data_IF_455644632728
#
_entry.id   IF_455644632728
#
_cell.length_a   1.000
_cell.length_b   1.000
_cell.length_c   1.000
_cell.angle_alpha   90.00
_cell.angle_beta   90.00
_cell.angle_gamma   90.00
#
_symmetry.space_group_name_H-M   'P 1'
#
loop_
_entity.id
_entity.type
_entity.pdbx_description
1 polymer ?
#
# COMPACT_ATOMS: atom_id res chain seq x y z
N UNK A 1 27.71 -1.74 28.13
CA UNK A 1 26.32 -0.78 28.37
C UNK A 1 26.49 0.38 28.73
N UNK A 2 26.95 0.67 30.20
CA UNK A 2 26.45 1.86 31.18
C UNK A 2 27.70 2.66 30.90
N UNK A 3 28.16 2.64 30.12
CA UNK A 3 29.22 3.66 29.43
C UNK A 3 28.33 4.96 29.38
N UNK A 4 27.61 4.86 28.31
CA UNK A 4 26.93 5.57 27.96
C UNK A 4 25.96 6.64 28.86
N UNK A 5 25.54 6.00 29.96
CA UNK A 5 25.37 7.01 31.16
C UNK A 5 26.29 7.29 32.04
N UNK A 6 26.96 6.96 32.12
CA UNK A 6 28.45 7.82 32.38
C UNK A 6 29.11 8.89 31.84
N UNK A 7 28.58 9.24 30.40
CA UNK A 7 29.34 10.36 30.00
C UNK A 7 29.50 11.57 30.73
N UNK A 8 30.03 12.59 30.96
CA UNK A 8 30.10 13.84 31.34
C UNK A 8 28.97 15.04 30.94
N UNK A 9 28.17 15.46 31.69
CA UNK A 9 27.42 16.79 31.08
C UNK A 9 28.14 17.75 30.05
N UNK A 10 29.08 17.97 29.84
CA UNK A 10 29.85 18.52 28.92
C UNK A 10 30.25 17.70 27.58
N UNK A 11 29.95 16.31 27.47
CA UNK A 11 29.62 15.38 26.26
C UNK A 11 28.33 15.74 25.88
N UNK A 12 27.57 15.90 26.81
CA UNK A 12 25.98 16.03 26.11
C UNK A 12 25.75 16.43 24.58
N UNK A 13 26.17 18.18 24.39
CA UNK A 13 25.92 17.93 22.70
C UNK A 13 26.31 17.15 21.81
N UNK A 14 27.61 16.57 21.83
CA UNK A 14 27.82 15.76 20.86
C UNK A 14 26.92 14.36 21.08
N UNK A 15 26.93 13.96 21.90
CA UNK A 15 26.24 12.19 22.17
C UNK A 15 24.62 12.75 21.49
N UNK A 16 24.00 13.85 21.91
CA UNK A 16 22.78 13.84 21.21
C UNK A 16 22.84 14.25 20.04
N UNK A 17 23.50 15.02 19.54
CA UNK A 17 23.67 15.40 17.82
C UNK A 17 23.96 13.84 17.33
N UNK A 18 24.73 12.96 17.98
CA UNK A 18 25.34 11.41 16.89
C UNK A 18 23.34 10.85 17.71
N UNK A 19 22.68 11.05 18.62
CA UNK A 19 22.00 10.11 18.61
C UNK A 19 20.64 10.50 18.08
N UNK A 20 20.41 11.69 17.98
CA UNK A 20 19.67 12.23 17.03
C UNK A 20 19.69 12.11 15.21
N UNK A 21 21.08 11.74 14.87
CA UNK A 21 21.29 11.37 13.33
C UNK A 21 20.96 9.83 12.95
N UNK A 22 21.15 9.08 14.28
CA UNK A 22 20.88 7.90 14.51
C UNK A 22 19.54 6.82 14.29
N UNK A 23 19.03 6.53 13.58
CA UNK A 23 18.23 5.77 13.44
C UNK A 23 17.48 4.67 14.20
N UNK A 24 17.03 5.05 15.90
CA UNK A 24 16.83 4.50 16.86
C UNK A 24 15.51 3.45 15.98
N UNK A 25 15.20 3.55 14.71
CA UNK A 25 13.90 2.50 14.23
C UNK A 25 15.09 1.42 14.02
N UNK A 26 15.81 1.56 13.69
CA UNK A 26 16.89 0.02 13.49
C UNK A 26 16.56 -0.74 14.81
N UNK A 27 16.72 0.08 15.85
CA UNK A 27 16.79 -1.16 17.26
C UNK A 27 15.18 -2.02 17.02
N UNK A 28 14.84 -3.05 17.79
CA UNK A 28 13.85 -3.66 18.18
C UNK A 28 13.18 -2.49 19.16
N UNK A 29 11.76 -2.82 19.20
CA UNK A 29 10.93 -2.09 20.11
C UNK A 29 11.13 -2.46 21.91
N UNK A 30 11.54 -3.63 21.97
CA UNK A 30 11.91 -4.17 23.55
C UNK A 30 13.45 -3.91 23.75
N UNK A 31 14.26 -3.34 22.70
CA UNK A 31 15.94 -2.82 22.98
C UNK A 31 15.88 -2.21 24.43
N UNK A 32 16.37 -3.08 25.22
CA UNK A 32 17.25 -2.11 26.66
C UNK A 32 17.86 -0.60 26.07
N UNK A 33 18.45 -0.69 24.83
CA UNK A 33 19.09 0.27 24.54
C UNK A 33 18.17 1.43 24.26
N UNK A 34 17.41 1.25 24.06
CA UNK A 34 16.43 2.67 23.88
C UNK A 34 16.21 3.45 25.32
N UNK A 35 15.79 2.43 26.64
CA UNK A 35 16.13 3.18 27.54
C UNK A 35 16.99 3.97 27.84
N UNK A 36 18.23 3.07 27.60
CA UNK A 36 19.25 4.05 27.89
C UNK A 36 19.60 5.27 27.35
N UNK A 37 19.71 5.59 26.13
CA UNK A 37 19.56 6.41 24.91
C UNK A 37 18.50 7.34 25.66
N UNK A 38 17.54 7.11 25.48
CA UNK A 38 16.36 7.83 26.26
C UNK A 38 16.74 8.54 27.63
N UNK A 39 17.27 7.49 28.51
CA UNK A 39 17.57 7.81 29.99
C UNK A 39 18.62 9.55 29.98
N UNK A 40 19.66 8.96 29.37
CA UNK A 40 20.53 9.87 29.05
C UNK A 40 20.42 11.12 27.95
N UNK A 41 19.50 10.89 27.10
CA UNK A 41 18.89 12.13 26.48
C UNK A 41 18.26 12.89 27.16
N UNK A 42 17.51 12.60 28.20
CA UNK A 42 16.64 13.30 28.95
C UNK A 42 17.57 13.98 30.54
N UNK A 43 18.50 13.44 30.77
CA UNK A 43 19.29 14.61 31.29
C UNK A 43 20.39 14.99 30.70
N UNK A 44 20.64 15.40 29.18
CA UNK A 44 20.75 16.57 28.44
C UNK A 44 20.59 17.61 27.86
N UNK A 45 19.27 17.24 27.96
CA UNK A 45 18.44 17.86 27.42
C UNK A 45 16.96 19.08 28.11
N UNK A 46 17.07 20.11 27.94
CA UNK A 46 15.72 20.95 28.48
C UNK A 46 14.89 20.67 27.16
N UNK A 47 13.81 19.58 27.37
CA UNK A 47 12.92 20.10 26.62
C UNK A 47 11.91 21.17 26.51
N UNK A 48 12.51 22.69 27.07
CA UNK A 48 11.78 23.91 26.65
C UNK A 48 12.51 24.74 25.80
N UNK A 49 14.12 24.08 25.27
CA UNK A 49 14.78 24.90 24.84
C UNK A 49 15.21 24.47 22.79
N UNK A 50 15.96 25.35 21.89
CA UNK A 50 15.79 24.96 20.99
C UNK A 50 16.27 23.49 20.61
N UNK A 51 17.62 23.60 21.22
CA UNK A 51 18.35 22.01 21.04
C UNK A 51 17.30 20.60 21.23
N UNK A 52 16.02 20.77 21.58
CA UNK A 52 15.32 19.55 21.32
C UNK A 52 14.97 18.85 20.50
N UNK A 53 15.52 19.91 19.38
CA UNK A 53 15.14 18.87 17.50
C UNK A 53 15.99 18.01 17.75
N UNK A 54 17.50 18.41 18.13
CA UNK A 54 18.35 17.24 18.04
C UNK A 54 17.71 15.71 18.17
N UNK A 55 17.05 15.61 18.61
CA UNK A 55 16.58 14.15 19.58
C UNK A 55 16.28 13.64 18.29
N UNK A 56 16.09 13.98 17.33
CA UNK A 56 15.92 12.93 16.33
C UNK A 56 14.85 11.87 16.29
N UNK A 57 15.11 10.51 15.85
CA UNK A 57 14.46 9.52 16.23
C UNK A 57 13.93 9.34 17.40
N UNK A 58 14.92 9.63 18.33
CA UNK A 58 14.16 9.43 19.68
C UNK A 58 13.40 9.88 20.16
N UNK A 59 12.62 11.38 19.54
CA UNK A 59 11.14 11.55 19.74
C UNK A 59 10.49 10.76 19.99
N UNK A 60 10.40 9.29 19.36
CA UNK A 60 9.47 8.51 19.58
C UNK A 60 9.39 7.79 21.03
N UNK A 61 10.73 8.03 21.63
CA UNK A 61 10.75 6.91 22.72
C UNK A 61 10.56 8.08 24.02
N UNK A 62 10.75 9.19 23.65
CA UNK A 62 10.20 9.91 25.09
C UNK A 62 8.98 9.75 25.66
N UNK A 63 8.85 10.29 26.97
CA UNK A 63 7.45 10.14 27.50
C UNK A 63 6.59 11.02 27.00
N UNK A 64 5.16 11.16 27.25
CA UNK A 64 3.66 11.93 27.02
C UNK A 64 4.17 13.36 27.43
N UNK A 65 4.90 13.68 28.94
CA UNK A 65 5.17 14.06 30.12
C UNK A 65 6.22 15.22 29.03
N UNK A 66 7.39 14.41 28.70
CA UNK A 66 8.61 15.23 27.90
C UNK A 66 7.65 16.11 26.44
N UNK A 67 6.97 14.98 25.99
CA UNK A 67 7.13 15.71 24.57
C UNK A 67 5.77 17.20 24.80
N UNK A 68 4.99 16.93 25.69
CA UNK A 68 4.16 17.97 26.17
C UNK A 68 4.81 19.24 26.11
N UNK A 69 6.19 19.11 26.71
CA UNK A 69 6.77 20.41 27.05
C UNK A 69 7.62 20.78 26.03
N UNK A 70 8.00 20.02 24.74
CA UNK A 70 8.57 21.06 23.35
C UNK A 70 7.76 22.06 23.09
N UNK A 71 8.37 23.35 22.89
CA UNK A 71 7.19 24.00 22.13
C UNK A 71 7.17 23.73 20.73
N UNK A 72 6.27 24.55 20.16
CA UNK A 72 5.37 24.11 19.08
C UNK A 72 6.41 23.81 17.73
N UNK A 73 7.48 25.08 17.51
CA UNK A 73 7.88 25.25 16.18
C UNK A 73 9.14 23.80 16.32
N UNK A 74 9.35 23.90 17.73
CA UNK A 74 10.37 22.51 17.42
C UNK A 74 9.54 21.30 17.31
N UNK A 75 8.18 21.57 17.46
CA UNK A 75 7.28 19.73 17.68
C UNK A 75 7.23 19.78 16.03
N UNK A 76 7.08 20.71 15.71
CA UNK A 76 6.87 20.99 13.69
C UNK A 76 8.26 20.26 13.15
N UNK A 77 9.88 21.03 13.58
CA UNK A 77 10.42 20.29 13.30
C UNK A 77 10.93 18.96 13.30
N UNK A 78 10.37 18.42 14.17
CA UNK A 78 10.43 16.71 14.87
C UNK A 78 9.52 16.10 14.11
N UNK A 79 8.41 16.68 13.40
CA UNK A 79 7.13 15.85 13.22
C UNK A 79 7.49 15.06 11.90
N UNK A 80 8.34 15.09 11.06
CA UNK A 80 9.09 14.22 9.85
C UNK A 80 9.68 12.77 10.62
N UNK A 81 10.24 12.90 11.98
CA UNK A 81 11.04 12.28 12.73
C UNK A 81 9.59 11.39 13.46
N UNK A 82 8.95 11.90 13.67
CA UNK A 82 7.23 11.77 14.71
C UNK A 82 6.58 10.57 12.99
N UNK A 83 6.74 11.07 12.16
CA UNK A 83 6.03 9.89 11.14
C UNK A 83 6.43 8.44 11.06
N UNK A 84 7.65 8.62 11.48
CA UNK A 84 8.18 7.48 11.32
C UNK A 84 8.43 6.10 12.72
N UNK A 85 7.56 6.71 13.73
CA UNK A 85 7.30 6.18 14.72
C UNK A 85 6.56 4.80 14.78
N UNK A 86 5.73 5.44 14.14
CA UNK A 86 4.28 4.28 13.90
C UNK A 86 3.46 4.53 15.10
N UNK A 87 2.76 2.85 15.73
CA UNK A 87 1.84 3.60 16.69
C UNK A 87 2.03 4.08 17.61
N UNK A 88 1.29 5.04 18.41
CA UNK A 88 1.59 5.78 19.58
C UNK A 88 0.52 5.18 21.02
N UNK A 89 1.15 5.16 22.15
CA UNK A 89 0.27 5.13 23.13
C UNK A 89 -0.99 6.26 23.44
N UNK A 90 -2.02 6.03 23.49
CA UNK A 90 -2.91 6.83 24.34
C UNK A 90 -2.58 8.06 24.66
N UNK A 91 -1.54 8.18 25.76
CA UNK A 91 -1.71 9.31 26.52
C UNK A 91 -0.57 10.65 25.48
N UNK A 92 0.50 9.48 24.57
CA UNK A 92 1.47 10.43 23.16
C UNK A 92 0.55 10.97 22.45
N UNK A 93 -0.73 10.16 21.89
CA UNK A 93 -1.47 10.95 21.12
C UNK A 93 -2.48 11.55 21.22
N UNK A 94 -2.58 11.61 22.74
CA UNK A 94 -3.57 12.98 23.08
C UNK A 94 -2.77 14.22 23.10
N UNK A 95 -1.37 14.15 23.91
CA UNK A 95 -0.51 15.35 23.35
C UNK A 95 0.00 15.33 21.95
N UNK A 96 -0.07 14.85 20.92
CA UNK A 96 0.57 14.89 19.46
C UNK A 96 -0.43 15.77 18.88
N UNK A 97 -2.02 15.35 19.17
CA UNK A 97 -3.59 15.66 18.95
C UNK A 97 -3.42 17.34 19.37
N UNK A 98 -2.89 17.21 20.98
CA UNK A 98 -3.24 19.18 21.12
C UNK A 98 -2.20 19.74 20.65
N UNK A 99 -0.98 19.42 20.17
CA UNK A 99 0.00 20.23 19.81
C UNK A 99 -0.33 20.26 18.05
N UNK A 100 -0.59 19.49 17.74
CA UNK A 100 -0.90 19.49 16.36
C UNK A 100 -2.38 20.82 16.32
N UNK A 101 -3.46 20.43 17.17
CA UNK A 101 -4.73 21.58 17.23
C UNK A 101 -3.90 23.17 17.21
N UNK A 102 -2.38 23.42 18.36
CA UNK A 102 -1.93 24.26 18.28
C UNK A 102 -1.18 24.97 17.49
N UNK A 103 -0.40 24.11 16.71
CA UNK A 103 0.61 24.62 15.56
C UNK A 103 -0.19 24.88 14.23
N UNK A 104 -1.62 24.51 14.01
CA UNK A 104 -2.17 24.49 12.58
C UNK A 104 -3.58 24.97 12.61
N UNK A 105 -4.24 25.46 13.70
CA UNK A 105 -5.41 25.49 14.56
C UNK A 105 -6.36 24.54 14.41
N UNK A 106 -7.36 25.10 13.56
CA UNK A 106 -8.97 24.39 13.60
C UNK A 106 -8.58 23.31 12.59
N UNK A 107 -9.26 22.05 12.80
CA UNK A 107 -9.10 21.11 11.47
C UNK A 107 -9.78 22.02 10.31
N UNK A 108 -10.83 22.27 10.41
CA UNK A 108 -11.61 23.09 9.31
C UNK A 108 -11.27 24.09 8.28
N UNK A 109 -10.02 24.89 8.84
CA UNK A 109 -9.37 25.78 8.51
C UNK A 109 -7.78 24.73 8.16
N UNK A 110 -7.62 23.80 8.00
CA UNK A 110 -6.24 23.52 7.61
C UNK A 110 -6.50 23.07 6.05
N UNK A 111 -5.06 23.56 4.87
CA UNK A 111 -5.09 23.39 3.83
C UNK A 111 -4.73 21.72 3.54
N UNK A 112 -4.10 21.71 2.15
CA UNK A 112 -3.80 20.55 1.67
C UNK A 112 -2.19 20.44 2.17
N UNK A 113 -1.59 21.57 2.25
CA UNK A 113 -0.20 21.71 2.78
C UNK A 113 0.24 21.35 4.23
N UNK A 114 -1.21 21.87 4.79
CA UNK A 114 -1.11 20.97 6.57
C UNK A 114 -1.10 19.48 6.47
N UNK A 115 -2.16 19.07 5.83
CA UNK A 115 -2.41 17.58 5.54
C UNK A 115 -1.36 17.25 5.75
N UNK A 116 -0.99 17.01 3.69
CA UNK A 116 0.32 16.66 3.51
C UNK A 116 1.49 16.70 4.79
N UNK A 117 1.83 18.01 5.32
CA UNK A 117 2.89 18.04 6.49
C UNK A 117 2.84 17.42 7.92
N UNK A 118 1.39 17.40 8.19
CA UNK A 118 0.95 16.27 9.31
C UNK A 118 0.77 14.73 9.10
N UNK A 119 0.49 14.58 8.00
CA UNK A 119 0.94 12.92 7.32
C UNK A 119 0.57 12.27 8.14
N UNK A 120 0.94 11.11 8.41
CA UNK A 120 0.28 9.68 9.26
C UNK A 120 0.04 10.02 10.46
N UNK A 121 0.36 11.71 11.31
CA UNK A 121 0.03 11.51 12.90
C UNK A 121 -1.96 12.15 12.73
N UNK A 122 -1.71 11.94 11.29
CA UNK A 122 -3.48 12.69 11.35
C UNK A 122 -4.43 11.72 12.16
N UNK A 123 -3.69 10.02 11.55
CA UNK A 123 -4.46 9.21 12.40
C UNK A 123 -4.91 9.34 14.37
N UNK A 124 -4.17 10.27 15.01
CA UNK A 124 -4.91 10.50 16.55
C UNK A 124 -6.00 11.03 16.48
N UNK A 125 -6.54 11.66 15.44
CA UNK A 125 -7.85 12.00 15.23
C UNK A 125 -9.06 11.19 15.12
N UNK A 126 -9.75 11.39 16.14
CA UNK A 126 -11.30 10.53 15.88
C UNK A 126 -11.87 10.78 14.28
N UNK A 127 -12.33 10.08 14.05
CA UNK A 127 -13.87 10.34 12.93
C UNK A 127 -14.40 11.07 12.90
N UNK A 128 -15.14 11.74 14.30
CA UNK A 128 -15.90 12.89 14.03
C UNK A 128 -14.96 14.22 14.10
N UNK A 129 -13.46 13.75 14.38
CA UNK A 129 -12.68 15.13 14.84
C UNK A 129 -12.24 15.43 12.70
N UNK A 130 -11.88 14.45 12.12
CA UNK A 130 -11.60 14.09 10.52
C UNK A 130 -12.37 14.68 10.04
N UNK A 131 -14.30 14.74 10.35
CA UNK A 131 -14.82 15.14 9.46
C UNK A 131 -15.42 16.47 9.49
N UNK A 132 -14.32 16.78 10.54
CA UNK A 132 -13.93 18.62 10.22
C UNK A 132 -13.18 19.36 9.08
N UNK A 133 -12.18 18.12 8.71
CA UNK A 133 -11.68 19.04 7.95
C UNK A 133 -12.66 19.31 6.48
N UNK A 134 -12.20 19.45 5.86
CA UNK A 134 -12.89 20.48 4.33
C UNK A 134 -13.43 19.28 3.40
N UNK A 135 -14.51 19.80 3.27
CA UNK A 135 -15.37 18.19 2.36
C UNK A 135 -15.03 19.03 0.84
N UNK A 136 -13.72 18.64 0.39
CA UNK A 136 -13.34 19.12 -0.88
C UNK A 136 -12.66 18.03 -1.48
N UNK A 137 -12.15 17.99 -2.99
CA UNK A 137 -11.98 16.67 -3.70
C UNK A 137 -10.17 17.00 -3.45
N UNK A 138 -9.89 18.04 -3.35
CA UNK A 138 -8.63 18.74 -2.91
C UNK A 138 -7.66 18.37 -1.65
N UNK A 139 -8.47 18.11 -0.55
CA UNK A 139 -8.48 17.76 0.85
C UNK A 139 -8.31 15.96 1.05
N UNK A 140 -9.20 15.47 -0.02
CA UNK A 140 -9.60 13.98 -0.46
C UNK A 140 -8.22 13.51 -0.88
N UNK A 141 -7.94 14.16 -1.96
CA UNK A 141 -6.69 13.98 -2.45
C UNK A 141 -5.22 13.68 -1.83
N UNK A 142 -5.21 15.03 -1.00
CA UNK A 142 -4.02 15.06 0.10
C UNK A 142 -3.57 14.12 1.23
N UNK A 143 -5.21 13.39 1.21
CA UNK A 143 -5.44 12.14 2.17
C UNK A 143 -5.10 11.13 1.87
N UNK A 144 -5.18 10.64 0.50
CA UNK A 144 -4.64 9.72 -0.35
C UNK A 144 -3.17 9.76 -0.51
N UNK A 145 -2.89 10.88 -0.82
CA UNK A 145 -1.08 11.09 -1.04
C UNK A 145 -0.72 10.42 0.43
N UNK A 146 -1.10 11.04 1.66
CA UNK A 146 -0.89 10.37 3.03
C UNK A 146 -0.82 9.18 3.02
N UNK A 147 -1.80 8.52 2.40
CA UNK A 147 -1.94 7.17 3.29
C UNK A 147 -1.39 6.25 1.96
N UNK A 148 -1.25 6.30 0.60
CA UNK A 148 -0.40 6.13 -0.07
C UNK A 148 1.67 6.09 0.10
N UNK A 149 2.13 7.15 0.94
CA UNK A 149 3.07 7.25 1.06
C UNK A 149 3.77 6.73 2.71
N UNK A 150 2.49 6.06 3.18
CA UNK A 150 2.70 5.95 4.99
C UNK A 150 2.19 4.34 5.08
N UNK A 151 1.68 3.91 3.62
CA UNK A 151 1.16 2.27 3.60
C UNK A 151 2.72 1.99 3.56
N UNK A 152 3.01 0.90 4.48
CA UNK A 152 4.39 0.97 4.66
C UNK A 152 4.06 -0.88 3.49
N UNK A 153 5.17 -0.54 2.42
CA UNK A 153 5.32 -2.68 1.90
C UNK A 153 6.00 -3.23 2.81
N UNK A 154 5.26 -3.59 3.74
CA UNK A 154 5.62 -4.41 4.70
C UNK A 154 6.05 -5.72 3.99
N UNK A 155 6.82 -5.79 3.97
CA UNK A 155 7.26 -7.36 3.48
C UNK A 155 6.51 -8.48 4.40
N UNK A 156 5.94 -9.34 4.34
CA UNK A 156 4.98 -10.07 5.01
C UNK A 156 6.03 -11.01 6.13
N UNK A 157 7.53 -10.41 6.16
CA UNK A 157 8.86 -11.18 6.84
C UNK A 157 9.30 -10.09 7.79
N UNK A 158 8.87 -9.01 8.06
CA UNK A 158 9.18 -7.92 9.15
C UNK A 158 8.69 -8.58 10.54
N UNK A 159 9.57 -8.92 11.62
CA UNK A 159 9.29 -9.15 12.45
C UNK A 159 8.48 -8.08 13.58
N UNK A 160 7.82 -8.47 14.36
CA UNK A 160 6.72 -7.69 15.24
C UNK A 160 7.63 -6.72 15.88
N UNK A 161 8.57 -6.89 16.50
CA UNK A 161 9.38 -5.68 17.14
C UNK A 161 9.89 -4.58 16.53
N UNK A 162 10.21 -4.56 14.77
CA UNK A 162 10.82 -3.62 14.10
C UNK A 162 9.29 -3.34 13.39
N UNK A 163 8.10 -3.39 13.19
CA UNK A 163 6.77 -3.06 12.68
C UNK A 163 6.37 -1.83 13.49
N UNK A 164 6.32 -0.62 12.25
CA UNK A 164 6.04 0.96 12.18
C UNK A 164 5.34 1.23 12.16
N UNK A 165 4.01 0.45 11.20
CA UNK A 165 2.77 0.69 10.78
C UNK A 165 2.12 2.12 11.37
N UNK A 166 1.17 2.63 10.81
CA UNK A 166 0.29 3.48 11.19
C UNK A 166 -1.04 2.59 10.86
N UNK A 167 -2.49 2.98 11.70
CA UNK A 167 -3.29 2.37 11.29
C UNK A 167 -3.73 3.74 10.61
N UNK A 168 -4.10 3.54 9.51
CA UNK A 168 -4.41 4.65 8.82
C UNK A 168 -6.02 4.69 7.99
N UNK A 169 -6.45 3.32 8.56
CA UNK A 169 -8.39 3.07 7.87
C UNK A 169 -8.91 4.49 8.33
N UNK A 170 -8.83 5.12 9.12
CA UNK A 170 -9.85 6.32 9.53
C UNK A 170 -9.61 7.27 8.29
N UNK A 171 -7.84 7.63 7.74
CA UNK A 171 -7.75 8.64 6.83
C UNK A 171 -8.25 8.02 5.21
N UNK A 172 -8.35 6.85 4.67
CA UNK A 172 -8.53 5.92 4.19
C UNK A 172 -10.44 6.06 4.01
N UNK A 173 -10.85 5.65 4.65
CA UNK A 173 -12.36 6.48 5.03
C UNK A 173 -12.70 7.71 4.79
N UNK A 174 -12.01 8.60 5.21
CA UNK A 174 -11.89 10.21 5.18
C UNK A 174 -11.67 10.58 3.47
N UNK A 175 -11.00 10.44 2.74
CA UNK A 175 -10.21 10.48 1.75
C UNK A 175 -11.41 9.93 1.18
N UNK A 176 -11.35 8.69 0.49
CA UNK A 176 -12.80 8.05 0.15
C UNK A 176 -14.19 8.69 -0.01
N UNK A 177 -14.92 8.94 1.04
CA UNK A 177 -16.12 10.01 1.51
C UNK A 177 -15.60 11.58 0.75
N UNK A 178 -14.68 12.01 0.60
CA UNK A 178 -14.30 13.40 -0.14
C UNK A 178 -14.08 13.23 -1.65
N UNK A 179 -14.28 12.11 -2.06
CA UNK A 179 -13.71 12.24 -3.24
C UNK A 179 -14.73 11.61 -4.18
N UNK A 180 -15.50 10.28 -3.35
CA UNK A 180 -16.78 9.70 -3.84
C UNK A 180 -18.09 10.04 -3.34
N UNK A 181 -17.95 11.02 -1.96
CA UNK A 181 -19.70 11.21 -1.51
C UNK A 181 -19.53 12.87 -1.72
N UNK A 182 -19.46 13.27 -2.96
CA UNK A 182 -20.03 14.16 -3.32
C UNK A 182 -21.04 14.63 -3.59
N UNK A 183 -22.06 13.72 -2.79
CA UNK A 183 -23.69 13.57 -3.21
C UNK A 183 -24.39 12.38 -2.48
N UNK A 184 -24.79 12.18 -1.38
CA UNK A 184 -25.92 11.83 -0.84
C UNK A 184 -26.41 10.60 -1.46
N UNK A 185 -26.22 9.30 -0.85
CA UNK A 185 -27.29 8.27 -1.83
C UNK A 185 -27.35 7.56 0.29
N UNK A 186 -28.28 7.11 0.11
CA UNK A 186 -29.29 6.38 1.47
C UNK A 186 -29.02 5.17 1.18
N UNK A 187 -28.47 4.17 2.09
CA UNK A 187 -28.40 3.07 2.20
C UNK A 187 -30.01 2.63 1.79
N UNK A 188 -30.41 1.67 0.76
CA UNK A 188 -30.74 0.27 0.76
C UNK A 188 -30.90 -0.49 0.27
N UNK A 189 -30.65 -1.50 0.83
CA UNK A 189 -30.82 -3.27 0.65
C UNK A 189 -31.40 -3.59 -0.66
N UNK A 190 -31.54 -4.45 -1.72
CA UNK A 190 -31.88 -5.33 -2.18
C UNK A 190 -31.39 -5.90 -3.72
N UNK A 191 -31.68 -7.03 -3.81
CA UNK A 191 -31.02 -7.69 -4.76
C UNK A 191 -31.52 -8.01 -6.32
N UNK A 192 -30.67 -7.98 -7.33
CA UNK A 192 -31.18 -8.04 -9.00
C UNK A 192 -31.61 -7.26 -9.68
N UNK A 193 -30.71 -7.44 -10.95
CA UNK A 193 -30.65 -6.52 -12.34
C UNK A 193 -30.37 -4.73 -11.68
N UNK A 194 -29.11 -4.50 -11.80
CA UNK A 194 -28.96 -3.14 -11.28
C UNK A 194 -29.04 -2.57 -12.52
N UNK A 195 -30.00 -1.89 -12.63
CA UNK A 195 -30.25 -0.32 -13.64
C UNK A 195 -28.98 0.33 -13.02
N UNK A 196 -28.25 0.73 -14.11
CA UNK A 196 -26.94 1.64 -13.54
C UNK A 196 -27.41 3.38 -13.47
N UNK A 197 -28.83 3.51 -13.82
CA UNK A 197 -29.18 4.83 -13.66
C UNK A 197 -29.29 5.10 -12.16
N UNK A 198 -29.74 4.66 -10.94
CA UNK A 198 -29.31 5.03 -9.47
C UNK A 198 -28.32 5.03 -9.05
N UNK A 199 -26.99 4.88 -9.67
CA UNK A 199 -25.51 4.06 -9.09
C UNK A 199 -24.81 5.37 -9.46
N UNK A 200 -24.69 6.14 -8.26
CA UNK A 200 -22.93 6.70 -8.66
C UNK A 200 -21.92 5.97 -9.05
N UNK A 201 -21.88 6.08 -10.16
CA UNK A 201 -20.21 5.53 -11.04
C UNK A 201 -19.22 6.26 -10.73
N UNK A 202 -17.77 5.88 -10.34
CA UNK A 202 -16.62 6.89 -10.26
C UNK A 202 -16.95 7.09 -11.59
N UNK A 203 -16.24 8.51 -11.76
CA UNK A 203 -15.32 9.17 -13.16
C UNK A 203 -13.96 8.69 -13.07
N UNK A 204 -13.08 9.15 -14.16
CA UNK A 204 -11.67 8.46 -14.20
C UNK A 204 -10.70 8.92 -13.27
N UNK A 205 -11.16 10.56 -13.18
CA UNK A 205 -10.34 11.32 -11.96
C UNK A 205 -10.73 10.62 -10.53
N UNK A 206 -11.44 10.58 -10.58
CA UNK A 206 -11.76 9.47 -9.01
C UNK A 206 -11.38 8.57 -9.00
N UNK A 207 -11.23 7.71 -10.14
CA UNK A 207 -10.16 6.48 -10.12
C UNK A 207 -8.50 6.65 -10.29
N UNK A 208 -8.30 7.45 -10.89
CA UNK A 208 -6.86 7.64 -10.77
C UNK A 208 -6.30 8.41 -9.61
N UNK A 209 -7.49 9.36 -8.82
CA UNK A 209 -6.48 9.99 -7.60
C UNK A 209 -6.85 8.67 -6.17
N UNK A 210 -8.04 7.79 -6.36
CA UNK A 210 -8.20 6.69 -5.39
C UNK A 210 -7.20 5.81 -5.36
N UNK A 211 -6.73 5.09 -6.11
CA UNK A 211 -5.43 3.99 -6.60
C UNK A 211 -5.94 3.03 -5.99
N UNK A 212 -5.37 2.95 -5.27
CA UNK A 212 -5.35 1.15 -4.31
C UNK A 212 -6.70 1.61 -3.39
N UNK A 213 -7.15 2.93 -3.01
CA UNK A 213 -8.99 2.89 -2.47
C UNK A 213 -9.75 2.86 -3.53
N UNK A 214 -9.93 2.46 -4.90
CA UNK A 214 -10.41 1.94 -5.39
C UNK A 214 -11.49 0.87 -5.36
N UNK A 215 -10.62 -0.01 -4.01
CA UNK A 215 -10.86 -1.51 -3.95
C UNK A 215 -11.81 -0.75 -3.11
N UNK A 216 -12.12 -0.06 -2.35
CA UNK A 216 -13.55 0.83 -1.38
C UNK A 216 -15.20 0.31 -2.33
N UNK A 217 -14.72 0.63 -3.44
CA UNK A 217 -16.07 0.68 -4.24
C UNK A 217 -16.45 -0.73 -4.48
N UNK A 218 -18.10 -0.23 -4.35
CA UNK A 218 -18.91 -1.78 -4.91
C UNK A 218 -18.41 -2.64 -6.50
N UNK A 219 -19.25 -3.83 -6.73
CA UNK A 219 -18.50 -4.49 -7.43
C UNK A 219 -19.78 -3.56 -8.01
N UNK A 220 -20.84 -3.09 -7.93
CA UNK A 220 -21.92 -2.26 -8.80
C UNK A 220 -21.70 -0.94 -9.24
N UNK A 221 -20.80 -0.15 -8.22
CA UNK A 221 -20.20 1.25 -8.81
C UNK A 221 -19.04 1.21 -9.75
N UNK A 222 -18.57 -0.27 -9.79
CA UNK A 222 -17.26 -0.54 -10.85
C UNK A 222 -17.73 -1.01 -11.62
N UNK A 223 -19.01 -2.06 -11.98
CA UNK A 223 -19.87 -2.16 -13.07
C UNK A 223 -19.95 -0.70 -13.97
N UNK A 224 -20.99 -0.06 -12.87
CA UNK A 224 -21.48 1.15 -13.65
C UNK A 224 -21.04 1.90 -13.87
N UNK A 225 -19.90 2.19 -14.36
CA UNK A 225 -19.32 3.00 -14.81
C UNK A 225 -18.82 2.89 -16.22
N UNK A 226 -18.53 4.18 -17.12
CA UNK A 226 -19.03 4.44 -18.44
C UNK A 226 -17.92 3.44 -19.25
N UNK A 227 -18.26 3.20 -20.74
CA UNK A 227 -17.17 2.22 -21.71
C UNK A 227 -16.14 3.30 -21.82
N UNK A 228 -15.85 4.39 -21.27
CA UNK A 228 -14.69 5.78 -22.01
C UNK A 228 -14.11 5.85 -20.71
N UNK A 229 -14.32 5.67 -19.29
CA UNK A 229 -14.08 5.75 -18.46
C UNK A 229 -13.23 4.29 -18.02
N UNK A 230 -13.79 3.22 -18.07
CA UNK A 230 -13.10 1.97 -17.64
C UNK A 230 -12.13 1.71 -18.64
N UNK A 231 -12.35 2.22 -20.40
CA UNK A 231 -10.62 2.38 -21.48
C UNK A 231 -10.09 3.40 -20.66
N UNK A 232 -10.02 4.51 -20.29
CA UNK A 232 -9.17 5.37 -19.67
C UNK A 232 -8.47 5.12 -18.14
N UNK A 233 -9.14 4.41 -17.46
CA UNK A 233 -8.42 3.56 -16.20
C UNK A 233 -8.35 2.50 -16.09
N UNK A 234 -8.44 1.82 -16.62
CA UNK A 234 -7.93 0.45 -16.91
C UNK A 234 -6.72 -0.17 -15.98
N UNK A 235 -5.35 0.49 -16.66
CA UNK A 235 -4.49 0.31 -16.17
C UNK A 235 -4.31 0.81 -14.50
N UNK A 236 -4.99 1.78 -13.75
CA UNK A 236 -5.14 2.01 -12.71
C UNK A 236 -5.66 1.03 -12.26
N UNK A 237 -6.93 0.69 -12.30
CA UNK A 237 -7.53 -0.39 -11.90
C UNK A 237 -7.30 -1.50 -11.76
N UNK A 238 -6.19 -2.43 -12.95
CA UNK A 238 -5.30 -3.17 -13.10
C UNK A 238 -4.38 -3.44 -12.03
N UNK A 239 -3.67 -2.25 -11.60
CA UNK A 239 -2.94 -2.16 -10.31
C UNK A 239 -3.31 -2.39 -9.03
N UNK A 240 -4.72 -2.30 -8.78
CA UNK A 240 -5.28 -2.23 -7.62
C UNK A 240 -5.17 -3.88 -7.32
N UNK A 241 -4.42 -4.26 -5.95
CA UNK A 241 -4.70 -5.74 -5.59
C UNK A 241 -5.24 -5.82 -4.45
N UNK A 242 -6.25 -4.50 -4.12
CA UNK A 242 -7.55 -5.15 -2.84
C UNK A 242 -8.58 -5.49 -3.46
N UNK A 243 -8.86 -5.79 -4.81
CA UNK A 243 -9.85 -6.30 -4.86
C UNK A 243 -10.16 -7.89 -4.73
N UNK A 244 -12.40 -7.76 -4.32
CA UNK A 244 -12.36 -9.32 -4.57
C UNK A 244 -13.25 -9.84 -5.27
N UNK A 245 -13.80 -10.58 -5.41
CA UNK A 245 -13.75 -11.68 -6.42
C UNK A 245 -15.26 -10.83 -7.14
N UNK A 246 -16.11 -10.41 -6.62
CA UNK A 246 -17.40 -9.59 -7.24
C UNK A 246 -16.86 -8.58 -8.07
N UNK A 247 -15.91 -8.16 -6.91
CA UNK A 247 -15.44 -6.67 -7.76
C UNK A 247 -14.66 -6.80 -9.44
N UNK A 248 -13.69 -8.02 -9.07
CA UNK A 248 -12.51 -8.30 -10.28
C UNK A 248 -13.90 -8.95 -11.44
N UNK A 249 -15.15 -9.74 -10.84
CA UNK A 249 -16.12 -10.33 -12.06
C UNK A 249 -16.81 -8.89 -12.42
N UNK A 250 -17.25 -7.92 -11.64
CA UNK A 250 -18.04 -6.96 -12.78
C UNK A 250 -16.83 -5.65 -13.14
N UNK A 251 -15.72 -5.55 -12.92
CA UNK A 251 -14.81 -5.16 -13.90
C UNK A 251 -14.71 -6.25 -15.28
N UNK A 252 -14.52 -7.30 -15.17
CA UNK A 252 -14.38 -8.38 -16.39
C UNK A 252 -15.72 -8.25 -17.00
N UNK A 253 -16.86 -8.02 -16.83
CA UNK A 253 -17.94 -7.84 -17.41
C UNK A 253 -18.36 -6.20 -18.26
N UNK A 254 -17.65 -5.09 -17.51
CA UNK A 254 -17.44 -3.74 -18.05
C UNK A 254 -16.66 -3.50 -18.97
N UNK A 255 -15.36 -4.56 -18.90
CA UNK A 255 -14.10 -4.75 -20.31
C UNK A 255 -14.67 -5.48 -21.29
N UNK A 256 -15.86 -6.65 -21.10
CA UNK A 256 -16.29 -7.27 -22.39
C UNK A 256 -17.35 -6.33 -23.22
N UNK A 257 -18.06 -5.53 -22.19
CA UNK A 257 -18.72 -4.16 -22.75
C UNK A 257 -17.74 -3.39 -23.57
N UNK A 258 -17.19 -3.01 -22.91
CA UNK A 258 -16.02 -2.11 -23.50
C UNK A 258 -15.23 -2.12 -24.80
N UNK A 259 -14.80 -3.58 -24.90
CA UNK A 259 -14.18 -3.96 -25.67
C UNK A 259 -14.81 -4.75 -26.47
N UNK A 260 -15.23 -5.94 -26.06
CA UNK A 260 -15.78 -7.44 -27.02
C UNK A 260 -16.26 -8.11 -26.36
N UNK A 261 -17.36 -8.85 -26.11
CA UNK A 261 -17.35 -10.15 -25.14
C UNK A 261 -16.95 -11.40 -25.85
N UNK A 262 -16.42 -11.34 -26.76
CA UNK A 262 -15.14 -12.35 -27.39
C UNK A 262 -13.78 -12.32 -26.56
N UNK A 263 -13.57 -12.84 -25.35
CA UNK A 263 -12.30 -12.74 -25.04
C UNK A 263 -11.14 -13.28 -25.61
N UNK A 264 -11.16 -13.90 -27.03
CA UNK A 264 -10.37 -14.23 -28.47
C UNK A 264 -9.95 -12.86 -28.88
N UNK A 265 -11.12 -12.05 -28.55
CA UNK A 265 -10.53 -10.76 -29.63
C UNK A 265 -10.01 -9.77 -28.82
N UNK A 266 -9.59 -10.05 -27.90
CA UNK A 266 -8.76 -8.79 -26.60
C UNK A 266 -7.21 -8.76 -27.17
N UNK A 267 -6.60 -8.04 -27.22
CA UNK A 267 -5.05 -7.83 -27.90
C UNK A 267 -4.01 -8.09 -26.21
N UNK A 268 -3.18 -8.05 -26.42
CA UNK A 268 -1.91 -8.57 -25.38
C UNK A 268 -2.37 -7.20 -24.85
N UNK A 269 -2.49 -5.94 -25.46
CA UNK A 269 -2.60 -4.85 -24.73
C UNK A 269 -3.39 -4.78 -23.71
N UNK A 270 -4.68 -5.25 -24.08
CA UNK A 270 -6.00 -5.34 -23.21
C UNK A 270 -5.74 -6.26 -21.83
N UNK A 271 -4.69 -7.23 -22.18
CA UNK A 271 -4.47 -8.06 -21.21
C UNK A 271 -3.93 -7.33 -20.25
N UNK A 272 -2.43 -6.66 -20.81
CA UNK A 272 -1.55 -6.17 -20.33
C UNK A 272 -2.28 -5.61 -18.98
N UNK A 273 -3.18 -4.32 -19.62
CA UNK A 273 -4.12 -3.70 -19.03
C UNK A 273 -5.05 -3.89 -18.00
N UNK A 274 -5.25 -5.01 -17.60
CA UNK A 274 -6.09 -5.48 -16.72
C UNK A 274 -5.24 -6.31 -15.38
N UNK A 275 -4.33 -6.39 -15.43
CA UNK A 275 -3.26 -6.33 -14.24
C UNK A 275 -3.73 -8.30 -13.52
N UNK A 276 -4.36 -7.41 -12.52
CA UNK A 276 -4.69 -8.06 -11.39
C UNK A 276 -6.62 -8.53 -11.33
N UNK A 277 -7.11 -7.93 -12.48
CA UNK A 277 -8.46 -7.65 -12.31
C UNK A 277 -8.78 -9.30 -13.52
N UNK A 278 -7.11 -9.61 -14.24
CA UNK A 278 -7.28 -10.74 -15.19
C UNK A 278 -7.86 -11.90 -13.98
N UNK A 279 -7.54 -12.12 -12.75
CA UNK A 279 -7.33 -12.88 -11.59
C UNK A 279 -9.03 -13.46 -11.76
N UNK A 280 -10.32 -12.49 -12.08
CA UNK A 280 -11.37 -13.02 -11.63
C UNK A 280 -11.97 -13.90 -13.28
N UNK A 281 -10.76 -14.39 -14.08
CA UNK A 281 -11.19 -15.39 -15.37
C UNK A 281 -11.30 -16.59 -14.90
N UNK A 282 -11.93 -17.46 -15.13
CA UNK A 282 -12.24 -18.66 -14.95
C UNK A 282 -11.12 -19.51 -15.20
N UNK A 283 -10.24 -20.48 -15.45
CA UNK A 283 -9.47 -21.40 -15.73
C UNK A 283 -9.83 -21.67 -17.53
N UNK A 284 -11.37 -21.88 -18.02
CA UNK A 284 -12.16 -22.16 -19.00
C UNK A 284 -11.63 -20.90 -19.80
N UNK A 285 -11.87 -19.23 -19.47
CA UNK A 285 -11.86 -18.21 -19.67
C UNK A 285 -9.74 -17.89 -20.31
N UNK A 286 -9.74 -18.16 -19.17
CA UNK A 286 -7.66 -18.30 -19.38
C UNK A 286 -7.40 -18.96 -20.89
N UNK A 287 -8.16 -19.83 -21.27
CA UNK A 287 -7.80 -20.47 -22.43
C UNK A 287 -8.08 -19.57 -23.73
N UNK A 288 -9.10 -19.17 -23.86
CA UNK A 288 -9.15 -18.10 -24.87
C UNK A 288 -7.78 -16.93 -25.05
N UNK A 289 -7.24 -17.01 -23.99
CA UNK A 289 -6.23 -15.59 -24.33
C UNK A 289 -4.88 -15.90 -25.26
N UNK A 290 -4.21 -14.87 -26.24
CA UNK A 290 -3.73 -15.37 -27.17
C UNK A 290 -2.28 -15.51 -26.21
N UNK A 291 -1.67 -16.46 -26.20
CA UNK A 291 -0.55 -16.88 -25.04
C UNK A 291 0.74 -17.74 -25.99
N UNK A 292 0.86 -17.15 -27.19
CA UNK A 292 1.93 -17.58 -28.20
C UNK A 292 3.04 -16.96 -28.13
N UNK A 293 3.66 -15.89 -27.06
CA UNK A 293 4.82 -14.96 -27.12
C UNK A 293 5.05 -15.37 -25.64
N UNK A 294 6.41 -15.15 -25.25
CA UNK A 294 7.07 -15.65 -23.86
C UNK A 294 6.54 -14.16 -22.91
N UNK A 295 6.63 -13.10 -23.35
CA UNK A 295 6.45 -11.62 -23.31
C UNK A 295 4.98 -11.73 -22.80
N UNK A 296 4.06 -12.21 -23.13
CA UNK A 296 2.68 -12.39 -23.22
C UNK A 296 2.05 -13.23 -21.85
N UNK A 297 3.13 -14.11 -21.65
CA UNK A 297 2.56 -14.80 -20.24
C UNK A 297 3.80 -14.61 -18.98
N UNK A 298 5.40 -13.64 -19.06
CA UNK A 298 5.64 -13.31 -18.76
C UNK A 298 4.95 -11.97 -17.77
N UNK A 299 4.00 -11.32 -18.40
CA UNK A 299 3.37 -10.10 -17.67
C UNK A 299 2.03 -10.80 -16.79
N UNK A 300 1.70 -12.12 -17.23
CA UNK A 300 0.53 -12.91 -16.12
C UNK A 300 1.45 -13.28 -15.43
N UNK A 301 2.65 -13.90 -15.40
CA UNK A 301 3.74 -14.17 -14.00
C UNK A 301 3.85 -13.52 -13.06
N UNK A 302 4.15 -11.93 -13.59
CA UNK A 302 4.23 -11.10 -12.44
C UNK A 302 3.41 -11.04 -11.66
N UNK A 303 2.00 -11.17 -11.81
CA UNK A 303 0.25 -11.25 -11.39
C UNK A 303 0.84 -12.46 -9.39
N UNK A 304 0.14 -11.75 -8.60
CA UNK A 304 0.38 -12.45 -7.32
C UNK A 304 -1.05 -13.53 -7.26
N UNK A 305 -1.16 -13.95 -6.62
CA UNK A 305 -2.43 -14.40 -5.99
C UNK A 305 -2.79 -15.67 -6.95
N UNK A 306 -2.16 -15.97 -8.21
CA UNK A 306 -3.20 -17.02 -8.72
C UNK A 306 -3.42 -18.11 -8.21
N UNK A 307 -5.02 -18.68 -8.53
CA UNK A 307 -5.23 -20.00 -8.26
C UNK A 307 -4.50 -21.03 -8.91
N UNK A 308 -3.99 -22.49 -8.40
CA UNK A 308 -3.14 -23.44 -8.86
C UNK A 308 -4.06 -23.97 -10.59
N UNK A 309 -5.24 -23.87 -10.63
CA UNK A 309 -5.96 -24.57 -11.47
C UNK A 309 -5.50 -22.85 -13.38
N UNK A 310 -5.63 -21.62 -12.22
CA UNK A 310 -5.30 -20.79 -13.47
C UNK A 310 -4.15 -20.55 -13.75
N UNK A 311 -2.72 -21.00 -12.93
CA UNK A 311 -1.99 -20.86 -13.65
C UNK A 311 -1.27 -22.09 -13.92
N UNK A 312 -1.95 -23.42 -13.88
CA UNK A 312 -2.05 -24.49 -14.25
C UNK A 312 -2.57 -24.37 -16.04
N UNK A 313 -3.44 -23.60 -15.76
CA UNK A 313 -4.07 -23.32 -17.78
C UNK A 313 -3.21 -22.43 -18.98
N UNK A 314 -2.95 -21.09 -17.78
CA UNK A 314 -1.91 -20.74 -18.22
C UNK A 314 -0.94 -20.83 -19.08
N UNK A 315 0.10 -21.84 -18.40
CA UNK A 315 1.49 -22.51 -18.48
C UNK A 315 1.16 -23.55 -19.57
N UNK A 316 -0.23 -24.36 -19.56
CA UNK A 316 -0.18 -25.12 -20.79
C UNK A 316 -0.79 -24.47 -21.78
N UNK A 317 -1.81 -23.68 -21.98
CA UNK A 317 -1.78 -22.76 -23.17
C UNK A 317 -0.63 -22.39 -23.59
N UNK A 318 0.07 -21.76 -23.09
CA UNK A 318 1.29 -21.13 -23.32
C UNK A 318 2.34 -22.79 -24.15
N UNK A 319 2.58 -23.64 -23.53
CA UNK A 319 2.89 -24.40 -24.37
C UNK A 319 2.65 -25.08 -25.25
N UNK A 320 0.87 -25.45 -25.43
CA UNK A 320 0.20 -25.42 -26.59
C UNK A 320 0.30 -24.57 -27.64
N UNK A 321 0.03 -23.21 -27.22
CA UNK A 321 0.60 -22.07 -28.57
C UNK A 321 1.81 -21.90 -28.94
N UNK A 322 2.79 -21.97 -28.17
CA UNK A 322 4.45 -22.03 -28.89
C UNK A 322 4.88 -23.29 -29.15
N UNK A 323 4.29 -24.39 -29.31
CA UNK A 323 4.47 -25.90 -29.76
C UNK A 323 5.73 -26.38 -29.19
N UNK A 324 5.85 -25.89 -27.92
CA UNK A 324 6.83 -26.06 -26.66
C UNK A 324 6.09 -27.22 -25.59
N UNK A 325 6.95 -27.84 -25.18
CA UNK A 325 6.76 -29.05 -24.30
C UNK A 325 8.12 -28.24 -22.74
N UNK A 326 7.53 -28.99 -21.58
CA UNK A 326 8.17 -28.40 -20.47
C UNK A 326 9.87 -28.79 -20.56
N UNK A 327 10.22 -29.73 -21.21
CA UNK A 327 12.16 -30.33 -21.40
C UNK A 327 12.07 -29.60 -22.31
N UNK A 328 11.53 -29.00 -23.45
CA UNK A 328 12.10 -28.02 -24.40
C UNK A 328 11.78 -26.01 -24.18
N UNK A 329 11.86 -25.77 -23.11
CA UNK A 329 11.99 -24.66 -22.63
C UNK A 329 13.04 -24.43 -22.52
N UNK A 330 13.43 -23.00 -23.03
CA UNK A 330 14.92 -22.45 -22.81
C UNK A 330 14.92 -21.89 -21.52
N UNK A 331 16.15 -21.22 -20.50
CA UNK A 331 15.98 -20.49 -19.62
C UNK A 331 15.50 -19.29 -20.24
N UNK A 332 15.33 -18.62 -20.77
CA UNK A 332 14.66 -17.46 -21.03
C UNK A 332 13.02 -17.54 -21.17
N UNK A 333 12.74 -18.52 -21.36
CA UNK A 333 11.16 -19.11 -21.57
C UNK A 333 10.80 -19.58 -19.70
N UNK A 334 11.56 -20.60 -19.09
CA UNK A 334 11.79 -20.68 -17.82
C UNK A 334 11.67 -19.19 -16.72
N UNK A 335 12.70 -18.42 -17.04
CA UNK A 335 12.64 -17.15 -16.65
C UNK A 335 11.25 -16.23 -16.56
N UNK A 336 10.68 -16.38 -17.65
CA UNK A 336 9.76 -15.92 -18.17
C UNK A 336 8.17 -15.89 -17.81
N UNK A 337 8.24 -17.56 -17.41
CA UNK A 337 7.14 -18.41 -16.74
C UNK A 337 7.18 -17.95 -15.20
N UNK A 338 8.53 -18.16 -14.76
CA UNK A 338 8.53 -17.19 -13.02
C UNK A 338 7.87 -18.12 -12.40
N UNK A 339 7.62 -17.40 -11.35
CA UNK A 339 6.71 -17.97 -10.47
C UNK A 339 5.09 -19.00 -10.78
N UNK A 340 5.02 -18.98 -12.22
CA UNK A 340 3.90 -19.59 -12.41
C UNK A 340 4.12 -21.34 -12.73
N UNK A 341 5.47 -21.30 -12.61
CA UNK A 341 5.97 -22.90 -12.44
C UNK A 341 5.80 -23.50 -11.33
N UNK A 342 5.83 -22.92 -9.90
CA UNK A 342 5.38 -23.30 -8.80
C UNK A 342 4.35 -23.94 -8.77
N UNK A 343 2.91 -23.73 -9.66
CA UNK A 343 1.64 -24.37 -10.10
C UNK A 343 1.63 -25.56 -10.69
N UNK A 344 2.93 -26.19 -11.17
CA UNK A 344 2.56 -26.94 -12.09
C UNK A 344 2.59 -28.51 -11.88
N UNK A 345 2.89 -29.21 -10.60
CA UNK A 345 3.06 -30.32 -9.85
C UNK A 345 4.44 -30.61 -10.14
N UNK A 346 4.78 -31.25 -9.18
CA UNK A 346 6.38 -32.20 -9.19
C UNK A 346 6.49 -32.95 -10.43
N UNK A 347 5.64 -33.48 -10.74
CA UNK A 347 6.11 -33.80 -11.99
C UNK A 347 6.16 -33.68 -13.26
N UNK A 348 5.71 -32.13 -13.99
CA UNK A 348 5.88 -31.64 -14.77
C UNK A 348 6.89 -30.81 -14.67
N UNK A 349 7.00 -30.37 -13.44
CA UNK A 349 8.98 -29.86 -12.90
C UNK A 349 9.88 -30.82 -13.46
N UNK A 350 9.78 -32.04 -13.13
CA UNK A 350 10.93 -32.99 -13.35
C UNK A 350 10.85 -32.85 -14.36
N UNK A 351 10.28 -32.40 -15.89
CA UNK A 351 10.30 -33.24 -16.93
C UNK A 351 11.18 -31.49 -17.71
N UNK A 352 11.86 -30.71 -16.83
CA UNK A 352 12.53 -29.51 -17.33
C UNK A 352 13.62 -30.00 -17.39
N UNK A 353 14.35 -29.28 -18.14
CA UNK A 353 15.56 -29.19 -19.10
C UNK A 353 16.62 -29.15 -17.79
N UNK A 354 17.46 -29.45 -17.28
CA UNK A 354 18.29 -29.10 -15.80
C UNK A 354 19.11 -27.88 -16.03
N UNK A 355 19.65 -27.90 -17.40
CA UNK A 355 20.95 -26.76 -17.82
C UNK A 355 20.17 -25.62 -17.30
N UNK A 356 19.14 -25.46 -18.49
CA UNK A 356 18.23 -24.22 -18.22
C UNK A 356 17.46 -23.83 -17.03
N UNK A 357 16.94 -24.52 -16.15
CA UNK A 357 16.59 -24.66 -15.06
C UNK A 357 17.76 -23.86 -14.06
N UNK A 358 18.73 -24.62 -14.20
CA UNK A 358 19.93 -24.35 -12.90
C UNK A 358 20.25 -22.90 -13.22
N UNK A 359 20.36 -22.19 -14.68
CA UNK A 359 20.89 -20.81 -14.84
C UNK A 359 19.98 -20.14 -14.22
N UNK A 360 18.48 -20.11 -14.06
CA UNK A 360 17.31 -19.50 -13.79
C UNK A 360 17.46 -19.22 -12.08
N UNK A 361 17.48 -20.92 -11.59
CA UNK A 361 17.54 -21.14 -9.84
C UNK A 361 18.73 -20.26 -9.41
N UNK A 362 20.07 -20.65 -10.26
CA UNK A 362 21.35 -19.11 -9.37
C UNK A 362 20.38 -17.49 -9.62
N UNK A 363 19.67 -16.72 -10.22
CA UNK A 363 19.32 -15.74 -10.84
C UNK A 363 18.07 -15.66 -10.11
N UNK A 364 17.18 -16.88 -9.70
CA UNK A 364 15.99 -15.92 -8.82
C UNK A 364 15.32 -17.39 -8.20
N UNK A 365 14.61 -16.84 -7.11
CA UNK A 365 14.00 -17.16 -5.62
C UNK A 365 12.30 -17.70 -6.22
N UNK A 366 12.20 -18.74 -7.34
CA UNK A 366 11.63 -18.76 -8.49
C UNK A 366 9.76 -18.92 -7.61
N UNK A 367 9.88 -19.36 -6.29
CA UNK A 367 8.96 -20.18 -5.67
C UNK A 367 8.85 -18.83 -4.46
N UNK A 368 9.54 -17.97 -3.87
CA UNK A 368 9.11 -17.25 -2.61
C UNK A 368 8.34 -16.42 -2.48
N UNK A 369 7.55 -16.46 -1.41
CA UNK A 369 6.18 -16.09 -1.05
C UNK A 369 4.40 -16.02 -1.99
N UNK A 370 4.78 -17.72 -2.19
CA UNK A 370 3.52 -18.00 -2.59
C UNK A 370 2.74 -18.86 -1.75
#
# INVERSE_FOLDING_TARGET
MDEILMIPHEGCPALISRLGKADSTLLPKSSPMRVIFQTKAMSCLDMTKPEVVKLGFLVCDISASKLSGIPNEQFKTLMPKLHACGTLSNEKATIVKRKLKTSFGNLGSWTTENILQVGPLLSVFTVNELSALPNTFEVGQALVDVVMTHTASESATSLPEFQRSWDLTLLEKAAFSRLFDTGSQTRKKRTINVECSEIQAPNSTMISTLKDLTSELTSNQLYCMSNSTFKSSVDVLGAVTGFNDSQRSALLARAKEAWSPHIEQWTEAKIYSLGQIVRGLTPVSLTFLKLSSIDAVSNLAGITGWETAQAQVIVTEYLKQSKSTMSSLSSTQLSGLGPLLCFQGVDRIALLDKTAYRCVYHKQRLCQGQ
#
